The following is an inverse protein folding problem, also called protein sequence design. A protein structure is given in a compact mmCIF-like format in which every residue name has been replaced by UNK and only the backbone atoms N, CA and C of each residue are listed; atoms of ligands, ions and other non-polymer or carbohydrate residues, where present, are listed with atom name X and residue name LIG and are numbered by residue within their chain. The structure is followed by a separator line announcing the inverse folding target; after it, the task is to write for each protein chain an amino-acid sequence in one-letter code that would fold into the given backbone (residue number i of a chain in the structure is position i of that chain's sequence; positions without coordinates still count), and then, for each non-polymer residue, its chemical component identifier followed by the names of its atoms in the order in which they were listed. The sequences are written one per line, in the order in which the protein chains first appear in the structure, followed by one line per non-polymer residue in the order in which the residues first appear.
data_IF_956345966634
#
_entry.id   IF_956345966634
#
_cell.length_a   1.000
_cell.length_b   1.000
_cell.length_c   1.000
_cell.angle_alpha   90.00
_cell.angle_beta   90.00
_cell.angle_gamma   90.00
#
_symmetry.space_group_name_H-M   'P 1'
#
loop_
_entity.id
_entity.type
_entity.pdbx_description
1 polymer ?
#
# COMPACT_ATOMS: atom_id res chain seq x y z
N UNK A 1 -4.28 5.56 20.79
CA UNK A 1 -5.28 5.47 19.68
C UNK A 1 -4.99 5.22 18.18
N UNK A 2 -3.96 5.97 17.76
CA UNK A 2 -2.94 5.10 16.47
C UNK A 2 -2.59 3.95 16.19
N UNK A 3 -2.08 3.85 17.79
CA UNK A 3 -1.27 2.56 18.10
C UNK A 3 -2.29 0.55 17.34
N UNK A 4 -3.45 1.10 18.07
CA UNK A 4 -4.58 0.32 17.72
C UNK A 4 -4.93 0.02 16.25
N UNK A 5 -4.94 0.85 15.54
CA UNK A 5 -5.02 0.86 13.85
C UNK A 5 -3.95 0.21 13.47
N UNK A 6 -2.95 0.78 13.72
CA UNK A 6 -1.07 -0.01 12.90
C UNK A 6 -1.48 -1.89 13.08
N UNK A 7 -2.14 -2.14 14.29
CA UNK A 7 -2.09 -3.45 14.64
C UNK A 7 -2.67 -4.53 13.67
N UNK A 8 -4.33 -3.66 13.72
CA UNK A 8 -4.88 -4.36 12.91
C UNK A 8 -4.73 -4.41 11.84
N UNK A 9 -3.94 -3.28 11.00
CA UNK A 9 -3.36 -3.02 9.52
C UNK A 9 -2.48 -4.14 9.35
N UNK A 10 -1.21 -3.88 10.23
CA UNK A 10 -0.04 -4.95 10.01
C UNK A 10 -0.82 -6.53 10.16
N UNK A 11 -1.82 -6.74 10.66
CA UNK A 11 -2.66 -8.17 10.80
C UNK A 11 -2.73 -8.83 9.62
N UNK A 12 -2.70 -7.94 8.13
CA UNK A 12 -3.79 -7.59 7.40
C UNK A 12 -2.64 -8.43 5.99
N UNK A 13 -1.50 -7.93 6.15
CA UNK A 13 -0.65 -8.49 5.80
C UNK A 13 0.07 -9.92 5.69
N UNK A 14 -0.52 -10.64 4.99
CA UNK A 14 -0.62 -12.13 4.56
C UNK A 14 0.45 -13.03 6.06
N UNK A 15 -0.83 -12.86 7.05
CA UNK A 15 -0.35 -14.24 8.13
C UNK A 15 -1.12 -15.29 7.55
N UNK A 16 0.24 -16.24 7.24
CA UNK A 16 0.01 -17.83 7.50
C UNK A 16 1.25 -18.51 8.46
N UNK A 17 0.63 -17.58 9.67
CA UNK A 17 1.09 -18.59 10.72
C UNK A 17 0.01 -19.29 11.22
N UNK A 18 -0.47 -20.22 10.10
CA UNK A 18 -1.37 -21.31 11.08
C UNK A 18 -0.53 -22.28 12.01
N UNK A 19 -0.65 -22.27 13.36
CA UNK A 19 -0.40 -22.86 14.43
C UNK A 19 -1.47 -23.42 13.99
N UNK A 20 -0.75 -24.92 13.93
CA UNK A 20 -1.38 -26.29 14.31
C UNK A 20 -0.62 -27.24 13.09
N UNK A 21 0.49 -28.14 14.63
CA UNK A 21 0.58 -29.35 14.20
C UNK A 21 -0.03 -30.47 12.94
N UNK A 22 1.50 -30.88 12.19
CA UNK A 22 1.62 -32.03 11.30
C UNK A 22 0.69 -32.29 10.20
N UNK A 23 1.67 -31.47 8.71
CA UNK A 23 2.04 -32.40 7.85
C UNK A 23 2.46 -31.92 6.64
N UNK A 24 3.61 -32.19 6.03
CA UNK A 24 4.43 -32.11 4.88
C UNK A 24 3.46 -31.53 3.73
N UNK A 25 3.35 -30.55 3.25
CA UNK A 25 3.68 -30.16 1.94
C UNK A 25 4.77 -28.94 1.30
N UNK A 26 5.33 -29.79 0.93
CA UNK A 26 6.76 -29.07 0.08
C UNK A 26 6.12 -27.66 -1.01
N UNK A 27 5.92 -26.54 -0.07
CA UNK A 27 5.73 -25.69 -0.92
C UNK A 27 7.20 -24.51 -0.49
N UNK A 28 7.45 -23.88 -1.40
CA UNK A 28 8.66 -23.15 -0.84
C UNK A 28 7.98 -21.70 -0.26
N UNK A 29 8.20 -21.19 0.96
CA UNK A 29 7.82 -20.63 1.46
C UNK A 29 8.71 -19.62 0.60
N UNK A 30 7.98 -18.75 -0.10
CA UNK A 30 8.64 -17.40 -0.88
C UNK A 30 8.33 -16.43 0.07
N UNK A 31 9.44 -16.68 1.53
CA UNK A 31 9.55 -15.51 2.20
C UNK A 31 9.28 -13.79 1.61
N UNK A 32 8.31 -13.19 2.01
CA UNK A 32 8.68 -11.88 1.35
C UNK A 32 9.20 -10.88 2.21
N UNK A 33 10.18 -10.01 1.51
CA UNK A 33 11.11 -9.40 2.33
C UNK A 33 10.35 -8.42 3.48
N UNK A 34 8.91 -8.17 3.36
CA UNK A 34 8.16 -7.03 4.10
C UNK A 34 7.65 -7.62 5.11
N UNK A 35 7.74 -9.34 5.66
CA UNK A 35 7.13 -9.83 6.70
C UNK A 35 7.67 -9.32 7.85
N UNK A 36 8.89 -9.30 7.96
CA UNK A 36 9.85 -8.97 8.90
C UNK A 36 10.29 -7.65 9.18
N UNK A 37 9.38 -6.86 8.30
CA UNK A 37 9.09 -5.22 8.25
C UNK A 37 8.96 -4.36 9.94
N UNK A 38 9.02 -3.08 10.23
CA UNK A 38 8.46 -2.63 10.98
C UNK A 38 7.39 -2.31 10.47
N UNK A 39 6.38 -1.61 11.84
CA UNK A 39 4.98 -1.28 11.44
C UNK A 39 4.51 -0.36 10.70
N UNK A 40 5.80 0.54 10.21
CA UNK A 40 5.35 1.62 9.54
C UNK A 40 5.68 0.77 8.29
N UNK A 41 6.69 0.46 8.13
CA UNK A 41 7.44 0.42 7.04
C UNK A 41 6.06 -0.51 6.01
N UNK A 42 5.41 -1.48 6.49
CA UNK A 42 4.36 -2.69 6.59
C UNK A 42 2.83 -1.91 6.37
N UNK A 43 2.26 -0.67 6.95
CA UNK A 43 1.43 0.20 6.81
C UNK A 43 2.09 1.15 5.63
N UNK A 44 3.04 1.46 5.76
CA UNK A 44 3.22 2.23 4.40
C UNK A 44 3.07 1.37 2.50
N UNK A 45 3.25 0.42 3.14
CA UNK A 45 3.12 -0.80 1.87
C UNK A 45 0.95 -1.22 1.70
N UNK A 46 0.81 -1.20 2.86
CA UNK A 46 -0.69 -0.94 2.62
C UNK A 46 -1.21 -0.11 2.09
N UNK A 47 -1.63 1.05 2.50
CA UNK A 47 -1.48 2.80 1.88
C UNK A 47 -1.38 2.99 0.75
N UNK A 48 0.47 2.72 -0.12
CA UNK A 48 0.39 2.55 -1.41
C UNK A 48 -0.37 1.60 -2.10
N UNK A 49 -0.70 0.53 -1.85
CA UNK A 49 -1.54 -0.22 -2.61
C UNK A 49 -3.29 -0.15 -2.66
N UNK A 50 -3.79 0.29 -1.63
CA UNK A 50 -4.84 1.33 -1.62
C UNK A 50 -5.09 2.31 -2.52
N UNK A 51 -3.96 3.09 -3.01
CA UNK A 51 -4.07 4.41 -3.43
C UNK A 51 -3.53 3.37 -4.62
N UNK A 52 -2.44 2.26 -5.49
CA UNK A 52 -1.95 2.46 -6.78
C UNK A 52 -2.56 1.55 -7.24
N UNK A 53 -2.95 -0.14 -6.82
CA UNK A 53 -3.35 -1.34 -7.00
C UNK A 53 -4.84 -1.19 -6.72
N UNK A 54 -5.49 -0.55 -5.58
CA UNK A 54 -6.93 -0.32 -5.52
C UNK A 54 -7.88 0.13 -7.04
N UNK A 55 -7.52 1.49 -6.91
CA UNK A 55 -8.36 1.88 -8.33
C UNK A 55 -7.90 0.80 -9.27
N UNK A 56 -7.42 0.37 -9.82
CA UNK A 56 -7.60 -0.43 -10.83
C UNK A 56 -8.12 -2.06 -10.91
N UNK A 57 -8.06 -2.28 -9.71
CA UNK A 57 -9.37 -3.13 -9.15
C UNK A 57 -10.73 -2.84 -9.07
N UNK A 58 -11.10 -1.38 -8.30
CA UNK A 58 -12.59 -1.33 -8.55
C UNK A 58 -12.95 -0.44 -9.79
N UNK A 59 -14.30 -1.32 -10.10
CA UNK A 59 -14.81 -0.84 -11.21
C UNK A 59 -15.56 0.59 -11.27
N UNK A 60 -15.51 1.25 -9.93
CA UNK A 60 -16.51 2.55 -10.34
C UNK A 60 -14.97 3.51 -10.31
N UNK A 61 -13.69 3.01 -10.30
CA UNK A 61 -12.60 4.08 -10.49
C UNK A 61 -11.55 3.72 -11.72
N UNK A 62 -11.74 2.62 -12.07
CA UNK A 62 -10.92 2.56 -13.20
C UNK A 62 -11.34 3.26 -14.23
N UNK A 63 -10.28 4.44 -14.42
CA UNK A 63 -10.15 5.54 -15.62
C UNK A 63 -9.38 4.19 -16.76
N UNK A 64 -10.03 4.20 -17.40
CA UNK A 64 -10.15 2.94 -18.78
C UNK A 64 -8.84 2.91 -19.32
N UNK A 65 -7.91 4.20 -19.11
CA UNK A 65 -6.73 3.82 -19.49
C UNK A 65 -5.45 4.68 -18.86
N UNK A 66 -5.48 4.85 -17.96
CA UNK A 66 -4.58 5.31 -16.90
C UNK A 66 -3.78 4.45 -15.71
N UNK A 67 -2.92 3.85 -16.05
CA UNK A 67 -2.15 3.86 -14.53
C UNK A 67 -2.31 4.41 -13.71
N UNK A 68 -2.57 4.20 -12.34
CA UNK A 68 -3.02 5.58 -11.31
C UNK A 68 -1.30 5.88 -10.65
N UNK A 69 -1.32 7.32 -10.96
CA UNK A 69 -0.02 7.49 -10.16
C UNK A 69 -0.05 8.34 -9.28
N UNK A 70 0.94 8.67 -7.97
CA UNK A 70 0.37 9.40 -7.17
C UNK A 70 1.83 10.22 -6.95
N UNK A 71 1.61 11.37 -6.51
CA UNK A 71 2.81 12.11 -5.73
C UNK A 71 3.20 12.56 -4.59
N UNK A 72 4.41 11.93 -4.08
CA UNK A 72 4.62 11.54 -2.84
C UNK A 72 4.91 13.00 -1.91
N UNK A 73 4.71 13.70 -2.12
CA UNK A 73 4.51 15.21 -1.25
C UNK A 73 2.83 15.04 -0.72
N UNK A 74 2.18 14.45 -1.72
CA UNK A 74 0.71 14.03 -1.46
C UNK A 74 0.58 13.21 -0.77
N UNK A 75 1.00 12.58 -0.72
CA UNK A 75 0.70 10.58 0.21
C UNK A 75 1.65 11.11 1.71
N UNK A 76 2.75 11.90 1.90
CA UNK A 76 3.37 12.42 3.35
C UNK A 76 2.27 13.26 3.85
N UNK A 77 1.88 14.10 2.95
CA UNK A 77 0.80 15.24 3.78
C UNK A 77 -0.40 14.20 4.31
N UNK A 78 -1.50 13.29 3.56
CA UNK A 78 -2.22 12.83 3.89
C UNK A 78 -2.13 11.71 5.16
N UNK A 79 -0.61 10.86 5.47
CA UNK A 79 -0.59 9.89 5.74
C UNK A 79 0.27 10.12 7.07
N UNK A 80 1.30 11.46 7.13
CA UNK A 80 2.10 11.57 7.61
C UNK A 80 2.58 11.01 9.40
N UNK A 81 0.86 10.66 9.95
CA UNK A 81 1.03 10.00 11.05
C UNK A 81 0.87 8.72 10.81
N UNK A 82 0.81 7.80 10.06
CA UNK A 82 1.09 6.51 9.90
C UNK A 82 2.66 6.45 8.86
N UNK A 83 3.35 7.23 8.33
CA UNK A 83 4.01 7.20 7.74
C UNK A 83 5.73 7.52 8.41
N UNK A 84 5.66 8.20 9.71
CA UNK A 84 6.39 8.75 10.56
C UNK A 84 7.29 9.61 10.07
N UNK A 85 8.79 10.33 10.04
CA UNK A 85 9.50 11.38 9.61
C UNK A 85 9.86 11.08 8.58
N UNK A 86 10.07 12.66 7.83
CA UNK A 86 10.37 12.51 6.20
C UNK A 86 11.64 11.70 5.92
N UNK A 87 12.28 11.78 7.53
CA UNK A 87 13.67 10.73 7.17
C UNK A 87 13.13 9.49 6.82
N UNK A 88 12.15 9.03 7.92
CA UNK A 88 11.98 7.27 8.26
C UNK A 88 11.05 7.13 6.58
N UNK A 89 9.77 8.08 5.89
CA UNK A 89 9.51 8.25 4.76
C UNK A 89 10.57 7.61 3.60
N UNK A 90 11.50 8.88 3.33
CA UNK A 90 12.43 8.44 2.52
C UNK A 90 13.31 7.29 2.46
N UNK A 91 13.33 6.83 3.53
CA UNK A 91 14.00 5.17 4.07
C UNK A 91 13.30 3.87 3.31
N UNK A 92 11.93 4.36 3.57
CA UNK A 92 10.95 3.41 3.55
C UNK A 92 10.88 3.15 1.93
N UNK A 93 10.49 4.54 1.34
CA UNK A 93 10.61 4.56 -0.44
C UNK A 93 11.52 3.44 -0.66
N UNK A 94 12.98 4.48 -0.54
CA UNK A 94 13.84 3.72 -0.96
C UNK A 94 14.14 2.00 -0.75
N UNK A 95 13.39 1.72 0.53
CA UNK A 95 13.47 0.08 0.54
C UNK A 95 12.06 -0.67 -0.42
N UNK A 96 11.30 -0.28 0.02
CA UNK A 96 10.26 -0.16 -1.38
C UNK A 96 10.58 0.05 -2.88
N UNK A 97 11.31 0.77 -3.19
CA UNK A 97 12.05 0.91 -4.49
C UNK A 97 12.92 -0.36 -5.11
N UNK A 98 13.72 -0.51 -4.21
CA UNK A 98 14.80 -1.67 -3.80
C UNK A 98 14.07 -2.67 -4.12
N UNK A 99 12.86 -3.43 -3.73
CA UNK A 99 12.28 -4.52 -3.60
C UNK A 99 11.07 -4.24 -4.85
N UNK A 100 10.85 -3.58 -5.63
CA UNK A 100 10.52 -3.26 -7.09
C UNK A 100 8.40 -3.08 -5.99
N UNK A 101 7.97 -3.04 -5.08
CA UNK A 101 7.18 -2.20 -4.67
C UNK A 101 6.32 -1.24 -5.49
N UNK A 102 7.58 0.07 -5.67
CA UNK A 102 7.19 0.95 -6.35
C UNK A 102 8.42 1.91 -7.30
N UNK A 103 7.89 2.11 -8.18
CA UNK A 103 8.26 2.55 -9.25
C UNK A 103 8.03 4.26 -9.46
N UNK A 104 9.27 4.87 -9.91
CA UNK A 104 9.19 6.45 -10.55
C UNK A 104 9.37 6.18 -11.49
N UNK A 105 8.15 7.54 -11.59
CA UNK A 105 7.86 7.88 -13.42
C UNK A 105 8.50 8.74 -13.53
N UNK A 106 8.45 10.01 -12.31
CA UNK A 106 9.42 11.53 -12.03
C UNK A 106 10.44 11.48 -11.21
N UNK A 107 10.27 12.76 -10.67
CA UNK A 107 11.32 12.87 -9.35
C UNK A 107 10.29 12.69 -8.48
N UNK A 108 9.32 13.04 -8.66
CA UNK A 108 8.20 12.87 -7.00
C UNK A 108 6.78 11.89 -7.44
N UNK A 109 6.52 11.39 -8.32
CA UNK A 109 5.60 10.60 -9.09
C UNK A 109 6.24 8.52 -9.32
N UNK A 110 5.38 7.98 -8.30
CA UNK A 110 5.69 6.70 -7.87
C UNK A 110 4.24 5.60 -8.60
N UNK A 111 4.59 4.72 -9.05
CA UNK A 111 3.52 3.95 -9.89
C UNK A 111 3.61 1.97 -9.32
N UNK A 112 2.63 1.70 -8.82
CA UNK A 112 2.84 0.38 -8.82
C UNK A 112 3.71 -0.80 -9.36
N UNK A 113 4.95 -1.21 -8.68
CA UNK A 113 5.66 -2.21 -9.05
C UNK A 113 5.20 -3.50 -8.89
N UNK A 114 5.60 -4.48 -9.47
CA UNK A 114 5.10 -5.93 -9.58
C UNK A 114 4.85 -6.76 -8.43
N UNK A 115 5.74 -6.42 -7.00
CA UNK A 115 5.44 -7.35 -6.06
C UNK A 115 4.79 -6.28 -5.40
N UNK A 116 4.38 -5.05 -5.65
CA UNK A 116 2.98 -4.44 -4.71
C UNK A 116 1.63 -5.13 -4.85
N UNK A 117 1.43 -5.84 -6.36
CA UNK A 117 0.34 -6.52 -6.26
C UNK A 117 0.00 -7.75 -5.63
N UNK A 118 1.22 -8.48 -5.60
CA UNK A 118 0.89 -9.59 -4.65
C UNK A 118 1.86 -9.40 -3.16
N UNK A 119 2.35 -8.72 -2.46
CA UNK A 119 2.26 -7.43 -1.20
C UNK A 119 1.22 -8.04 -0.25
N UNK A 120 -0.31 -8.09 -0.34
CA UNK A 120 -1.39 -8.16 -0.15
C UNK A 120 -1.89 -9.13 -0.61
N UNK A 121 -3.06 -9.59 -0.12
CA UNK A 121 -3.89 -10.47 -0.19
C UNK A 121 -4.98 -9.70 -0.89
N UNK A 122 -5.17 -9.44 -2.10
CA UNK A 122 -6.81 -8.23 -2.78
C UNK A 122 -8.16 -8.78 -2.36
N UNK A 123 -8.06 -10.15 -2.39
CA UNK A 123 -9.57 -10.57 -1.74
C UNK A 123 -10.43 -9.99 -0.58
N UNK A 124 -8.84 -10.04 0.56
CA UNK A 124 -9.08 -9.16 1.96
C UNK A 124 -9.24 -7.92 1.98
N UNK A 125 -7.93 -7.40 1.18
CA UNK A 125 -8.05 -6.06 1.30
C UNK A 125 -8.56 -5.16 0.23
N UNK A 126 -9.49 -5.48 -0.99
CA UNK A 126 -10.49 -4.92 -1.32
C UNK A 126 -11.75 -4.51 -0.84
N UNK A 127 -12.46 -5.66 -0.02
CA UNK A 127 -13.64 -5.20 0.86
C UNK A 127 -13.23 -3.85 1.88
N UNK A 128 -12.23 -3.89 2.06
CA UNK A 128 -11.64 -3.04 3.82
C UNK A 128 -11.95 -1.92 3.12
N UNK A 129 -11.20 -1.51 1.76
CA UNK A 129 -10.45 -0.23 1.22
C UNK A 129 -12.04 0.26 0.45
N UNK A 130 -12.71 -0.14 0.16
CA UNK A 130 -14.21 -0.58 -0.32
C UNK A 130 -14.71 0.58 0.78
N UNK A 131 -15.07 0.13 2.18
CA UNK A 131 -15.86 0.16 3.00
C UNK A 131 -14.95 1.55 3.67
N UNK A 132 -13.51 2.07 3.48
CA UNK A 132 -13.01 2.72 3.97
C UNK A 132 -12.94 4.29 3.38
N UNK A 133 -13.11 5.28 3.89
CA UNK A 133 -13.15 6.50 3.95
C UNK A 133 -12.08 7.53 3.05
N UNK A 134 -10.79 6.30 4.00
CA UNK A 134 -9.43 6.79 3.41
C UNK A 134 -9.03 7.19 1.82
N UNK A 135 -9.48 5.58 0.74
CA UNK A 135 -9.43 5.87 -0.38
C UNK A 135 -10.13 6.92 -1.09
N UNK A 136 -11.68 6.94 -0.55
CA UNK A 136 -12.79 8.31 -0.96
C UNK A 136 -12.44 9.39 -1.12
N UNK A 137 -11.62 10.09 0.29
CA UNK A 137 -11.13 11.23 0.42
C UNK A 137 -10.24 11.81 -0.23
N UNK A 138 -8.87 10.59 -0.71
CA UNK A 138 -8.03 10.88 -1.61
C UNK A 138 -8.16 11.14 -2.93
N UNK A 139 -9.31 10.31 -3.59
CA UNK A 139 -9.71 10.43 -4.68
C UNK A 139 -10.40 11.89 -5.05
N UNK A 140 -11.13 12.19 -4.43
CA UNK A 140 -11.87 13.40 -4.18
C UNK A 140 -10.87 14.61 -4.28
N UNK A 141 -9.83 14.95 -3.43
CA UNK A 141 -9.12 15.74 -3.20
C UNK A 141 -7.85 15.73 -4.67
N UNK A 142 -8.14 14.60 -4.96
CA UNK A 142 -6.84 14.84 -6.07
C UNK A 142 -7.63 15.19 -7.62
N UNK A 143 -8.86 14.77 -7.38
CA UNK A 143 -10.01 15.54 -9.09
C UNK A 143 -9.70 17.15 -8.49
N UNK A 144 -9.91 17.82 -7.24
CA UNK A 144 -10.28 19.18 -6.75
C UNK A 144 -8.99 19.92 -7.29
N UNK A 145 -7.63 18.98 -7.70
CA UNK A 145 -6.08 19.77 -7.84
C UNK A 145 -5.52 19.78 -9.12
N UNK A 146 -6.78 19.11 -10.16
CA UNK A 146 -6.65 19.14 -11.89
C UNK A 146 -7.76 20.29 -12.33
N UNK A 147 -8.67 20.76 -11.40
CA UNK A 147 -9.84 22.06 -12.19
C UNK A 147 -9.01 23.43 -11.80
N UNK A 148 -8.00 23.73 -10.96
CA UNK A 148 -7.28 25.21 -11.06
C UNK A 148 -5.97 24.92 -12.55
N UNK A 149 -6.62 25.71 -13.98
CA UNK A 149 -6.00 25.79 -14.86
C UNK A 149 -6.49 27.12 -15.44
#
# INVERSE_FOLDING_TARGET
MAQESLQKISSLLTSRVSSSVGKSKRGSKTINPHQEWDDTSRTSLVILWGLLIYPQLDPDMKKRSQVPEVKLDHVYLLFQEYLGSDSEWKEILSRLKKYDYIRYRSKNRITAGTRLWTALDAAKMYPLFRTSVLVRQFWTNSVSSETEK
#
